data_IF_303286399306
#
_entry.id   IF_303286399306
#
_cell.length_a   1.000
_cell.length_b   1.000
_cell.length_c   1.000
_cell.angle_alpha   90.00
_cell.angle_beta   90.00
_cell.angle_gamma   90.00
#
_symmetry.space_group_name_H-M   'P 1'
#
loop_
_entity.id
_entity.type
_entity.pdbx_description
1 polymer ?
#
# COMPACT_ATOMS: atom_id res chain seq x y z
N UNK A 1 -19.15 -41.98 -29.89
CA UNK A 1 -19.38 -40.80 -28.68
C UNK A 1 -18.77 -39.80 -28.71
N UNK A 2 -18.55 -38.67 -29.76
CA UNK A 2 -17.36 -37.28 -29.34
C UNK A 2 -18.46 -36.73 -28.39
N UNK A 3 -17.03 -36.57 -27.01
CA UNK A 3 -17.14 -35.74 -26.22
C UNK A 3 -16.67 -34.93 -26.01
N UNK A 4 -15.89 -33.87 -27.27
CA UNK A 4 -15.50 -32.88 -26.93
C UNK A 4 -16.07 -31.74 -26.53
N UNK A 5 -15.86 -30.80 -25.74
CA UNK A 5 -16.51 -29.67 -25.37
C UNK A 5 -16.17 -28.70 -26.48
N UNK A 6 -17.49 -28.35 -26.98
CA UNK A 6 -17.33 -26.82 -27.76
C UNK A 6 -16.71 -26.40 -27.59
N UNK A 7 -16.16 -25.12 -28.38
CA UNK A 7 -15.11 -24.46 -27.97
C UNK A 7 -15.92 -23.15 -27.11
N UNK A 8 -15.63 -23.19 -25.96
CA UNK A 8 -16.36 -22.07 -25.08
C UNK A 8 -15.51 -21.06 -26.00
N UNK A 9 -16.76 -19.79 -26.20
CA UNK A 9 -16.26 -18.65 -26.91
C UNK A 9 -15.68 -18.22 -25.88
N UNK A 10 -14.49 -17.62 -25.95
CA UNK A 10 -13.97 -16.99 -25.24
C UNK A 10 -14.65 -15.66 -24.83
N UNK A 11 -14.99 -15.03 -23.57
CA UNK A 11 -15.93 -14.05 -23.87
C UNK A 11 -15.16 -12.58 -23.79
N UNK A 12 -15.34 -11.68 -24.73
CA UNK A 12 -14.41 -11.12 -25.26
C UNK A 12 -14.56 -9.63 -24.23
N UNK A 13 -13.78 -9.99 -22.79
CA UNK A 13 -14.17 -8.74 -21.86
C UNK A 13 -13.93 -7.13 -22.72
N UNK A 14 -14.85 -6.58 -22.58
CA UNK A 14 -14.38 -5.13 -22.91
C UNK A 14 -13.76 -4.20 -21.49
N UNK A 15 -12.61 -3.68 -21.48
CA UNK A 15 -12.57 -3.24 -20.42
C UNK A 15 -13.69 -1.76 -19.76
N UNK A 16 -14.15 -1.27 -18.57
CA UNK A 16 -14.89 -0.02 -18.29
C UNK A 16 -14.18 0.53 -18.01
N UNK A 17 -14.52 1.94 -18.22
CA UNK A 17 -13.67 2.87 -17.30
C UNK A 17 -14.10 2.53 -16.26
N UNK A 18 -13.36 3.60 -15.21
CA UNK A 18 -13.30 3.71 -13.97
C UNK A 18 -13.42 5.03 -13.58
N UNK A 19 -13.84 5.24 -11.83
CA UNK A 19 -13.73 6.20 -11.53
C UNK A 19 -12.36 7.30 -11.20
N UNK A 20 -12.64 8.62 -11.19
CA UNK A 20 -11.14 9.23 -11.87
C UNK A 20 -10.23 8.79 -10.04
N UNK A 21 -10.60 9.03 -8.95
CA UNK A 21 -10.62 8.49 -7.89
C UNK A 21 -9.85 7.17 -7.42
N UNK A 22 -10.17 6.30 -8.60
CA UNK A 22 -9.69 4.80 -8.17
C UNK A 22 -8.34 5.31 -8.82
N UNK A 23 -8.12 6.14 -10.20
CA UNK A 23 -6.10 6.35 -11.05
C UNK A 23 -5.64 7.11 -9.66
N UNK A 24 -6.32 7.79 -8.98
CA UNK A 24 -5.49 8.39 -7.56
C UNK A 24 -5.37 7.86 -6.62
N UNK A 25 -5.63 6.25 -6.35
CA UNK A 25 -4.83 5.55 -5.42
C UNK A 25 -3.27 5.16 -5.27
N UNK A 26 -2.91 6.03 -4.26
CA UNK A 26 -1.26 5.76 -4.56
C UNK A 26 -0.60 4.44 -4.62
N UNK A 27 0.22 4.68 -6.13
CA UNK A 27 1.02 3.49 -6.11
C UNK A 27 1.62 2.80 -5.25
N UNK A 28 1.71 1.33 -4.55
CA UNK A 28 2.00 0.86 -3.90
C UNK A 28 3.25 -0.24 -4.39
N UNK A 29 4.78 -0.29 -4.30
CA UNK A 29 4.99 -1.61 -4.66
C UNK A 29 4.99 -3.00 -4.39
N UNK A 30 3.75 -3.35 -4.37
CA UNK A 30 3.40 -4.71 -4.50
C UNK A 30 3.52 -5.39 -4.95
N UNK A 31 3.99 -6.62 -4.92
CA UNK A 31 3.96 -7.63 -5.84
C UNK A 31 2.68 -8.35 -6.18
N UNK A 32 2.53 -8.53 -7.41
CA UNK A 32 0.60 -9.34 -7.20
C UNK A 32 -0.28 -8.02 -7.62
N UNK A 33 -0.10 -7.00 -7.69
CA UNK A 33 -0.70 -5.41 -7.69
C UNK A 33 -1.67 -5.83 -9.10
N UNK A 34 -3.22 -5.64 -9.00
CA UNK A 34 -4.04 -5.63 -9.70
C UNK A 34 -4.22 -4.64 -10.52
N UNK A 35 -3.56 -3.35 -10.20
CA UNK A 35 -3.95 -2.17 -10.81
C UNK A 35 -4.56 -2.39 -12.46
N UNK A 36 -3.37 -2.80 -12.98
CA UNK A 36 -3.57 -2.83 -14.30
C UNK A 36 -5.00 -3.83 -15.03
N UNK A 37 -5.28 -4.49 -13.97
CA UNK A 37 -6.83 -5.20 -14.06
C UNK A 37 -7.95 -5.19 -13.47
N UNK A 38 -7.50 -3.61 -13.19
CA UNK A 38 -9.14 -3.20 -12.59
C UNK A 38 -10.00 -2.73 -13.63
N UNK A 39 -10.00 -1.88 -14.95
CA UNK A 39 -11.03 -2.04 -15.39
C UNK A 39 -11.66 -3.49 -16.27
N UNK A 40 -11.13 -4.38 -16.57
CA UNK A 40 -11.28 -5.50 -17.02
C UNK A 40 -12.34 -6.70 -15.72
N UNK A 41 -11.61 -6.33 -14.15
CA UNK A 41 -12.26 -6.50 -13.15
C UNK A 41 -13.63 -6.29 -13.20
N UNK A 42 -13.71 -5.07 -13.17
CA UNK A 42 -15.03 -4.00 -12.91
C UNK A 42 -16.07 -4.70 -14.13
N UNK A 43 -15.24 -4.17 -15.37
CA UNK A 43 -16.09 -5.24 -16.50
C UNK A 43 -16.81 -6.21 -16.46
N UNK A 44 -16.45 -7.18 -16.02
CA UNK A 44 -16.81 -8.82 -15.43
C UNK A 44 -17.72 -8.39 -14.11
N UNK A 45 -17.52 -7.94 -12.91
CA UNK A 45 -18.31 -7.85 -11.94
C UNK A 45 -19.65 -7.07 -12.20
N UNK A 46 -19.71 -5.91 -12.53
CA UNK A 46 -20.74 -4.96 -13.07
C UNK A 46 -21.73 -5.51 -14.06
N UNK A 47 -21.24 -7.03 -14.11
CA UNK A 47 -22.32 -8.18 -15.20
C UNK A 47 -23.14 -8.21 -13.68
N UNK A 48 -23.06 -8.04 -12.20
CA UNK A 48 -24.03 -8.97 -11.57
C UNK A 48 -24.40 -7.69 -10.73
N UNK A 49 -25.48 -8.42 -10.38
CA UNK A 49 -26.13 -7.39 -9.63
C UNK A 49 -26.09 -7.51 -8.00
N UNK A 50 -24.93 -7.16 -7.09
CA UNK A 50 -24.81 -7.03 -5.74
C UNK A 50 -24.26 -5.65 -4.95
N UNK A 51 -24.43 -5.51 -3.88
CA UNK A 51 -24.02 -4.13 -2.92
C UNK A 51 -23.19 -4.28 -2.14
N UNK A 52 -22.85 -5.38 -2.06
CA UNK A 52 -21.52 -5.47 -1.13
C UNK A 52 -20.15 -7.01 -1.57
N UNK A 53 -19.23 -6.62 -1.53
CA UNK A 53 -18.23 -7.53 -1.42
C UNK A 53 -16.95 -7.66 -0.49
N UNK A 54 -16.60 -9.35 -0.36
CA UNK A 54 -15.40 -9.94 0.08
C UNK A 54 -14.30 -9.90 -0.81
N UNK A 55 -13.50 -8.97 -0.82
CA UNK A 55 -12.01 -9.80 -1.15
C UNK A 55 -11.19 -10.34 -0.13
N UNK A 56 -11.05 -11.27 -0.49
CA UNK A 56 -10.40 -12.27 0.50
C UNK A 56 -8.77 -12.00 0.75
N UNK A 57 -8.60 -11.73 -0.32
CA UNK A 57 -6.75 -11.46 -0.56
C UNK A 57 -6.34 -9.88 -0.91
N UNK A 58 -6.58 -9.09 -0.03
CA UNK A 58 -6.77 -7.96 -0.98
C UNK A 58 -5.80 -6.96 -1.13
N UNK A 59 -4.62 -7.85 -0.85
CA UNK A 59 -3.31 -7.43 -0.71
C UNK A 59 -2.67 -5.86 -0.61
N UNK A 60 -2.47 -5.23 -1.99
CA UNK A 60 -2.62 -3.93 -1.63
C UNK A 60 -3.65 -3.13 -1.37
N UNK A 61 -5.10 -3.78 -1.43
CA UNK A 61 -6.03 -2.65 -1.00
C UNK A 61 -6.44 -2.11 -2.28
N UNK A 62 -6.01 -2.54 -3.58
CA UNK A 62 -6.49 -1.65 -4.85
C UNK A 62 -7.80 -2.23 -5.13
N UNK A 63 -8.23 -3.05 -5.27
CA UNK A 63 -9.49 -4.12 -6.03
C UNK A 63 -10.61 -3.29 -4.73
N UNK A 64 -10.49 -3.38 -3.15
CA UNK A 64 -10.81 -3.18 -2.49
C UNK A 64 -11.66 -1.59 -2.53
N UNK A 65 -10.59 -0.97 -2.63
CA UNK A 65 -10.52 0.80 -3.22
C UNK A 65 -11.26 0.98 -4.69
N UNK A 66 -11.68 -0.12 -5.53
CA UNK A 66 -11.99 0.26 -6.80
C UNK A 66 -13.80 -0.09 -6.16
N UNK A 67 -14.15 -1.21 -5.96
CA UNK A 67 -15.44 -1.14 -5.73
C UNK A 67 -16.11 -0.61 -4.35
N UNK A 68 -15.08 0.20 -3.68
CA UNK A 68 -15.67 1.15 -2.78
C UNK A 68 -15.88 2.56 -3.51
N UNK A 69 -14.94 2.75 -4.44
CA UNK A 69 -15.46 3.84 -5.38
C UNK A 69 -16.88 3.67 -6.11
N UNK A 70 -17.06 3.05 -6.73
CA UNK A 70 -18.09 1.98 -7.79
C UNK A 70 -19.48 2.08 -6.36
N UNK A 71 -19.35 2.67 -4.98
CA UNK A 71 -20.51 2.48 -4.01
C UNK A 71 -20.88 1.32 -3.39
N UNK A 72 -19.74 0.04 -3.71
CA UNK A 72 -20.05 -0.88 -3.05
C UNK A 72 -19.74 -1.09 -1.31
N UNK A 73 -20.35 -1.87 -1.02
CA UNK A 73 -19.66 -1.91 0.80
C UNK A 73 -19.02 -3.43 0.52
N UNK A 74 -17.75 -3.06 0.84
CA UNK A 74 -16.54 -4.01 1.05
C UNK A 74 -15.86 -4.53 2.26
N UNK A 75 -15.91 -5.93 2.56
CA UNK A 75 -15.19 -6.88 3.55
C UNK A 75 -13.54 -7.05 2.72
N UNK A 76 -12.61 -6.41 3.21
CA UNK A 76 -11.32 -6.81 2.99
C UNK A 76 -10.96 -7.72 4.20
N UNK A 77 -9.94 -8.48 3.33
CA UNK A 77 -9.47 -9.34 4.68
C UNK A 77 -8.36 -10.14 3.90
N UNK A 78 -7.26 -10.15 5.06
CA UNK A 78 -5.43 -10.84 3.74
C UNK A 78 -4.58 -11.19 4.90
N UNK A 79 -3.84 -12.54 4.88
CA UNK A 79 -2.74 -12.79 6.15
C UNK A 79 -2.08 -11.97 5.97
N UNK A 80 -1.79 -10.82 5.89
CA UNK A 80 -0.46 -10.26 6.05
C UNK A 80 -1.14 -8.85 6.87
N UNK A 81 -0.27 -8.63 7.93
CA UNK A 81 -0.71 -7.30 8.64
C UNK A 81 -0.18 -5.71 7.74
N UNK A 82 0.47 -6.19 6.92
CA UNK A 82 1.03 -4.46 5.57
C UNK A 82 -0.48 -5.03 5.52
N UNK A 83 -0.78 -5.81 4.61
CA UNK A 83 -2.21 -5.57 3.80
C UNK A 83 -3.23 -5.37 4.92
N UNK A 84 -3.64 -5.89 5.47
CA UNK A 84 -4.81 -5.14 6.68
C UNK A 84 -4.42 -3.98 7.04
N UNK A 85 -3.27 -3.31 7.28
CA UNK A 85 -2.85 -1.62 7.49
C UNK A 85 -3.62 -1.23 6.27
N UNK A 86 -3.15 -1.21 5.21
CA UNK A 86 -3.73 -0.95 3.91
C UNK A 86 -4.93 -0.78 3.28
N UNK A 87 -5.53 -2.08 3.97
CA UNK A 87 -7.24 -1.41 3.85
C UNK A 87 -7.68 -1.10 4.68
N UNK A 88 -7.45 -0.78 5.78
CA UNK A 88 -7.93 -0.09 7.38
C UNK A 88 -7.56 1.73 6.61
N UNK A 89 -6.43 2.08 6.05
CA UNK A 89 -6.05 3.27 5.82
C UNK A 89 -7.17 3.86 4.93
N UNK A 90 -7.26 3.01 3.39
CA UNK A 90 -7.43 3.52 2.03
C UNK A 90 -9.04 2.57 1.82
N UNK A 91 -9.63 1.81 2.51
CA UNK A 91 -11.36 1.01 1.56
C UNK A 91 -11.38 1.06 3.33
N UNK A 92 -11.39 1.08 4.49
CA UNK A 92 -12.49 1.01 5.88
C UNK A 92 -12.37 2.46 5.85
N UNK A 93 -11.87 3.20 6.00
CA UNK A 93 -11.64 4.96 6.19
C UNK A 93 -12.05 5.56 5.36
N UNK A 94 -13.72 6.44 5.41
CA UNK A 94 -13.96 7.44 4.80
C UNK A 94 -13.22 8.60 4.48
N UNK A 95 -13.16 9.09 5.95
CA UNK A 95 -12.92 10.92 5.86
C UNK A 95 -11.67 11.29 7.15
N UNK A 96 -11.36 10.39 7.42
CA UNK A 96 -10.08 10.28 8.40
C UNK A 96 -9.07 10.55 7.04
N UNK A 97 -8.29 12.06 7.69
CA UNK A 97 -6.73 12.20 7.26
C UNK A 97 -5.93 12.31 8.20
N UNK A 98 -4.26 12.13 8.06
CA UNK A 98 -3.38 12.74 8.49
C UNK A 98 -2.80 14.13 8.47
N UNK A 99 -3.06 15.01 8.94
CA UNK A 99 -2.71 16.59 8.79
C UNK A 99 -0.88 16.75 8.23
N UNK A 100 -0.56 17.26 7.34
CA UNK A 100 1.08 17.40 7.17
C UNK A 100 1.52 17.68 8.66
N UNK A 101 1.36 18.70 9.11
CA UNK A 101 1.47 19.10 10.58
C UNK A 101 2.19 18.03 11.67
N UNK A 102 1.02 17.26 11.61
CA UNK A 102 0.24 15.96 12.48
C UNK A 102 1.86 15.01 12.20
N UNK A 103 2.12 14.53 10.62
CA UNK A 103 2.89 13.97 10.24
C UNK A 103 4.21 14.42 10.37
N UNK A 104 4.75 15.40 10.12
CA UNK A 104 6.04 15.75 10.60
C UNK A 104 6.67 15.80 11.94
N UNK A 105 5.25 16.13 13.01
CA UNK A 105 5.43 15.85 14.58
C UNK A 105 6.10 13.91 14.94
N UNK A 106 5.70 12.83 13.85
CA UNK A 106 6.26 11.65 13.87
C UNK A 106 7.70 11.73 13.82
N UNK A 107 8.14 12.87 13.21
CA UNK A 107 9.82 12.71 12.67
C UNK A 107 10.45 12.70 13.85
N UNK A 108 9.61 13.12 14.95
CA UNK A 108 10.78 13.74 16.24
C UNK A 108 11.01 12.72 16.96
N UNK A 109 12.49 12.64 17.34
CA UNK A 109 13.04 11.54 18.26
C UNK A 109 12.09 11.61 19.54
N UNK A 110 12.00 10.65 20.45
CA UNK A 110 11.43 10.58 22.16
C UNK A 110 12.04 9.35 22.49
N UNK A 111 12.47 10.63 23.91
CA UNK A 111 13.50 9.54 25.10
C UNK A 111 12.70 8.01 24.63
N UNK A 112 11.93 7.63 24.25
CA UNK A 112 11.36 6.19 24.58
C UNK A 112 11.29 5.65 23.08
N UNK A 113 11.83 6.47 22.15
CA UNK A 113 12.10 5.45 20.44
C UNK A 113 12.67 4.33 20.82
N UNK A 114 12.49 3.02 20.01
CA UNK A 114 13.19 1.82 19.52
C UNK A 114 14.06 1.92 18.95
N UNK A 115 14.62 1.05 18.95
CA UNK A 115 16.51 0.69 18.53
C UNK A 115 16.66 -0.34 17.76
N UNK A 116 15.54 -1.24 17.50
CA UNK A 116 15.37 -2.48 17.00
C UNK A 116 15.83 -2.47 15.21
N UNK A 117 15.06 -1.53 14.57
CA UNK A 117 15.80 -1.50 13.11
C UNK A 117 17.36 -0.78 13.01
N UNK A 118 17.66 -0.31 13.70
CA UNK A 118 19.13 0.34 13.95
C UNK A 118 19.74 -0.52 14.06
N UNK A 119 19.79 -1.60 15.08
CA UNK A 119 20.66 -2.29 15.91
C UNK A 119 20.77 -3.59 15.17
N UNK A 120 19.60 -3.94 14.76
CA UNK A 120 19.87 -5.01 13.90
C UNK A 120 19.46 -5.65 12.49
N UNK A 121 19.77 -3.98 11.39
CA UNK A 121 19.86 -4.14 10.78
C UNK A 121 20.78 -2.81 9.99
N UNK A 122 22.05 -2.37 10.73
CA UNK A 122 23.07 -1.82 10.53
C UNK A 122 23.66 -2.48 9.21
N UNK A 123 24.13 -1.11 8.86
CA UNK A 123 24.84 -1.72 7.48
C UNK A 123 23.72 -2.10 6.43
N UNK A 124 22.64 -2.95 6.87
CA UNK A 124 21.96 -3.34 5.64
C UNK A 124 21.06 -2.57 5.43
N UNK A 125 20.27 -2.97 3.74
CA UNK A 125 18.98 -2.63 3.53
C UNK A 125 18.57 -1.16 3.27
N UNK A 126 19.12 0.19 3.93
CA UNK A 126 18.91 1.47 4.19
C UNK A 126 20.19 1.68 5.09
N UNK A 127 20.28 3.43 5.08
CA UNK A 127 21.73 3.70 5.57
C UNK A 127 21.52 3.79 7.31
N UNK A 128 22.07 4.43 8.04
CA UNK A 128 22.09 4.00 9.92
C UNK A 128 21.22 4.87 10.00
N UNK A 129 20.94 6.03 9.61
CA UNK A 129 20.34 7.21 9.96
C UNK A 129 18.56 7.10 9.51
N UNK A 130 18.49 6.40 8.39
CA UNK A 130 17.63 5.53 8.11
C UNK A 130 16.55 4.85 8.88
N UNK A 131 17.78 3.76 9.38
CA UNK A 131 17.06 2.46 10.11
C UNK A 131 16.42 3.58 11.21
N UNK A 132 17.58 4.35 11.90
CA UNK A 132 17.03 5.24 12.96
C UNK A 132 15.48 5.82 13.13
N UNK A 133 15.56 6.63 12.07
CA UNK A 133 13.89 6.78 11.63
C UNK A 133 12.91 6.14 11.50
N UNK A 134 13.33 4.85 10.99
CA UNK A 134 12.01 3.79 11.09
C UNK A 134 11.65 3.90 12.35
N UNK A 135 12.95 3.52 13.40
CA UNK A 135 12.19 2.94 14.60
C UNK A 135 11.57 4.71 15.56
N UNK A 136 12.00 5.44 15.15
CA UNK A 136 11.55 6.67 15.73
C UNK A 136 9.94 7.26 15.20
N UNK A 137 9.41 6.76 13.83
CA UNK A 137 8.67 6.64 13.28
C UNK A 137 7.69 5.63 13.70
N UNK A 138 8.44 4.07 13.95
CA UNK A 138 7.17 3.24 14.18
C UNK A 138 6.68 3.31 15.44
N UNK A 139 7.56 3.71 16.63
CA UNK A 139 7.67 4.16 17.88
C UNK A 139 6.54 5.30 18.27
N UNK A 140 6.38 6.43 17.54
CA UNK A 140 5.55 7.68 17.35
C UNK A 140 4.08 6.96 16.99
N UNK A 141 4.22 6.13 15.65
CA UNK A 141 2.73 5.54 15.21
C UNK A 141 2.32 4.79 15.85
N UNK A 142 2.99 3.96 16.96
CA UNK A 142 2.36 3.19 17.58
C UNK A 142 1.74 3.85 18.79
N UNK A 143 2.07 5.05 19.42
CA UNK A 143 1.23 5.87 20.48
C UNK A 143 0.24 7.00 19.46
N UNK A 144 -0.04 6.35 18.64
CA UNK A 144 -1.09 7.34 17.80
C UNK A 144 -2.53 6.66 18.14
N UNK A 145 -3.49 7.60 18.72
CA UNK A 145 -4.28 6.66 19.53
C UNK A 145 -5.20 6.48 18.31
N UNK A 146 -6.18 7.33 17.70
CA UNK A 146 -6.72 7.66 16.32
C UNK A 146 -6.43 5.84 15.44
N UNK A 147 -7.09 5.00 15.44
CA UNK A 147 -6.38 4.22 14.38
C UNK A 147 -6.94 4.43 12.75
N UNK A 148 -7.32 5.17 12.26
CA UNK A 148 -7.15 5.32 10.67
C UNK A 148 -5.81 6.52 10.40
N UNK A 149 -5.45 7.67 11.35
CA UNK A 149 -4.78 8.45 11.39
C UNK A 149 -3.05 7.21 11.80
N UNK A 150 -3.46 6.05 12.71
CA UNK A 150 -2.29 5.66 12.80
C UNK A 150 -2.17 4.44 11.38
N UNK A 151 -3.42 3.55 10.75
CA UNK A 151 -2.94 3.31 9.93
C UNK A 151 -2.81 3.83 8.50
N UNK A 152 -2.99 5.48 8.30
CA UNK A 152 -2.43 6.01 7.45
C UNK A 152 -0.80 6.38 7.51
N UNK A 153 -0.33 6.73 8.80
CA UNK A 153 1.00 7.12 9.28
C UNK A 153 1.98 5.30 8.70
N UNK A 154 1.08 4.48 9.03
CA UNK A 154 2.29 3.03 8.92
C UNK A 154 1.94 2.89 7.68
N UNK A 155 1.00 2.95 6.57
CA UNK A 155 1.01 2.63 5.24
C UNK A 155 1.94 3.48 4.51
N UNK A 156 2.02 5.57 4.70
CA UNK A 156 3.30 6.09 4.52
C UNK A 156 4.17 5.55 4.60
N UNK A 157 4.49 5.12 5.67
CA UNK A 157 5.70 4.28 6.37
C UNK A 157 6.42 3.32 5.57
N UNK A 158 5.40 2.31 5.84
CA UNK A 158 5.56 0.95 4.45
C UNK A 158 5.84 1.65 2.91
N UNK A 159 5.30 2.53 2.52
CA UNK A 159 5.59 2.89 1.11
C UNK A 159 7.19 3.82 1.12
N UNK A 160 7.38 4.60 1.96
CA UNK A 160 8.19 4.94 1.81
C UNK A 160 9.68 3.95 2.20
N UNK A 161 9.73 3.00 2.97
CA UNK A 161 10.62 2.16 2.70
C UNK A 161 11.05 1.41 1.58
N UNK A 162 9.41 0.91 1.11
CA UNK A 162 9.31 0.48 0.09
C UNK A 162 9.95 0.70 -1.58
N UNK A 163 9.87 2.46 -1.64
CA UNK A 163 10.14 2.99 -2.74
C UNK A 163 11.46 3.59 -2.26
N UNK A 164 12.30 3.37 -1.46
CA UNK A 164 14.11 3.72 -1.53
C UNK A 164 14.68 2.18 -1.52
N UNK A 165 14.14 1.04 -1.81
CA UNK A 165 14.42 0.05 -2.63
C UNK A 165 14.17 -0.45 -3.67
N UNK A 166 14.94 -0.91 -4.68
CA UNK A 166 14.67 -0.68 -6.25
C UNK A 166 13.84 -1.61 -6.44
N UNK A 167 13.79 -3.22 -5.97
CA UNK A 167 12.70 -3.55 -7.00
C UNK A 167 11.29 -3.36 -5.76
N UNK A 168 10.86 -2.61 -4.31
CA UNK A 168 10.61 -3.20 -3.46
C UNK A 168 10.11 -4.26 -2.52
N UNK A 169 11.06 -4.97 -2.69
CA UNK A 169 11.58 -6.39 -1.71
C UNK A 169 12.51 -6.09 -1.27
N UNK A 170 12.81 -6.13 0.17
CA UNK A 170 13.88 -6.24 0.80
C UNK A 170 15.39 -6.89 0.50
N UNK A 171 15.72 -6.75 -0.77
CA UNK A 171 17.03 -7.67 -1.33
C UNK A 171 18.30 -6.52 -0.83
N UNK A 172 19.49 -7.43 -0.08
CA UNK A 172 20.49 -6.46 0.04
C UNK A 172 20.93 -6.44 -0.95
N UNK A 173 21.28 -5.22 -1.54
CA UNK A 173 21.95 -4.22 -2.70
C UNK A 173 22.87 -3.89 -2.00
N UNK A 174 23.49 -3.63 -1.12
CA UNK A 174 24.13 -2.62 -0.99
C UNK A 174 24.57 -1.33 -1.34
N UNK A 175 25.25 -0.07 -1.13
CA UNK A 175 25.45 1.44 -1.76
C UNK A 175 25.49 1.05 -3.63
N UNK A 176 25.90 -0.21 -3.90
CA UNK A 176 25.61 -0.40 -5.29
C UNK A 176 25.16 0.15 -6.45
N UNK A 177 23.59 0.04 -5.75
CA UNK A 177 22.52 -0.14 -6.64
C UNK A 177 21.58 1.11 -6.73
N UNK A 178 22.46 2.10 -7.70
CA UNK A 178 21.66 3.52 -7.87
C UNK A 178 21.42 3.74 -9.53
N UNK A 179 20.48 3.08 -9.70
CA UNK A 179 19.72 3.12 -11.37
C UNK A 179 19.50 4.11 -11.54
N UNK A 180 19.53 5.30 -10.93
CA UNK A 180 19.39 6.71 -11.47
C UNK A 180 17.36 7.04 -10.91
N UNK A 181 16.59 6.35 -10.34
CA UNK A 181 15.42 6.79 -10.31
C UNK A 181 15.36 7.72 -9.10
N UNK A 182 14.55 8.95 -9.96
CA UNK A 182 14.25 9.71 -8.63
C UNK A 182 13.81 9.16 -7.03
N UNK A 183 13.23 8.20 -7.18
CA UNK A 183 12.47 7.71 -5.53
C UNK A 183 13.80 7.19 -5.34
N UNK A 184 14.90 6.73 -5.42
CA UNK A 184 16.04 6.61 -4.94
C UNK A 184 16.97 7.69 -4.07
N UNK A 185 17.35 8.83 -4.61
CA UNK A 185 17.53 9.76 -4.37
C UNK A 185 16.93 10.82 -2.75
N UNK A 186 15.69 10.64 -3.25
CA UNK A 186 14.92 11.58 -1.66
C UNK A 186 14.89 10.78 -0.65
N UNK A 187 15.05 11.33 0.08
CA UNK A 187 15.33 11.13 1.91
C UNK A 187 14.35 9.89 2.18
N UNK A 188 14.43 8.81 3.47
CA UNK A 188 13.01 8.30 4.11
C UNK A 188 11.93 9.12 4.60
N UNK A 189 12.46 10.35 5.01
CA UNK A 189 12.02 11.57 5.48
C UNK A 189 10.57 11.94 4.45
N UNK A 190 11.49 12.49 3.17
CA UNK A 190 10.77 13.41 1.97
C UNK A 190 9.90 12.12 1.60
N UNK A 191 10.23 10.75 1.36
CA UNK A 191 9.19 10.04 1.42
C UNK A 191 7.87 9.62 1.75
N UNK A 192 8.11 9.73 2.93
CA UNK A 192 7.09 9.50 4.36
C UNK A 192 5.85 10.63 4.07
N UNK A 193 6.69 11.78 3.97
CA UNK A 193 5.64 12.89 4.03
C UNK A 193 5.00 13.21 2.77
N UNK A 194 5.84 12.49 1.70
CA UNK A 194 4.98 12.48 0.09
C UNK A 194 3.79 11.39 -0.06
N UNK A 195 4.04 10.22 1.26
CA UNK A 195 3.25 9.24 1.29
C UNK A 195 1.71 9.45 2.09
N UNK A 196 1.96 10.61 2.59
CA UNK A 196 0.69 11.15 3.86
C UNK A 196 -0.20 11.91 3.39
#
# INVERSE_FOLDING_TARGET
>A
VDILPKQKTMLKIVPKPLPEQVMKYPATRYMGSKSKLLPQIWAVASQFNFDSVVDLFSGSGIVGYMFKAQGKTVISNDYMAMSATFTKAMVENNNVVLPLDEAKKLLIEKKESDHFVEETFRGLYYKDEENRLIDILRTNIAAIRDQYKKAIAMTALIRACTKKRPRGIFTYTGDRYNDGRKDLQKSLEQQFLEAV
#
